data_IF_250723015593
#
_entry.id   IF_250723015593
#
_cell.length_a   1.000
_cell.length_b   1.000
_cell.length_c   1.000
_cell.angle_alpha   90.00
_cell.angle_beta   90.00
_cell.angle_gamma   90.00
#
_symmetry.space_group_name_H-M   'P 1'
#
loop_
_entity.id
_entity.type
_entity.pdbx_description
1 polymer ?
#
# COMPACT_ATOMS: atom_id res chain seq x y z
N UNK A 1 -15.01 2.44 -5.28
CA UNK A 1 -14.35 2.78 -5.84
C UNK A 1 -13.93 2.79 -5.23
N UNK A 2 -13.34 3.26 -5.32
CA UNK A 2 -13.10 3.25 -5.04
C UNK A 2 -11.72 3.01 -5.35
N UNK A 3 -11.30 1.81 -5.64
CA UNK A 3 -9.95 1.22 -5.62
C UNK A 3 -9.16 2.04 -6.57
N UNK A 4 -9.60 2.32 -7.46
CA UNK A 4 -9.32 3.58 -8.53
C UNK A 4 -8.11 4.40 -7.59
N UNK A 5 -8.66 4.83 -6.42
CA UNK A 5 -8.14 6.38 -5.69
C UNK A 5 -6.58 6.06 -5.75
N UNK A 6 -6.96 4.64 -5.20
CA UNK A 6 -5.26 4.34 -4.50
C UNK A 6 -4.46 4.26 -5.84
N UNK A 7 -4.88 3.88 -7.45
CA UNK A 7 -3.93 3.94 -8.11
C UNK A 7 -3.39 5.40 -9.24
N UNK A 8 -4.28 6.56 -8.35
CA UNK A 8 -4.12 7.65 -8.73
C UNK A 8 -3.19 8.98 -8.58
N UNK A 9 -2.68 8.28 -7.06
CA UNK A 9 -0.77 9.11 -7.09
C UNK A 9 -0.18 9.47 -8.39
N UNK A 10 0.22 10.34 -8.06
CA UNK A 10 1.15 10.89 -9.21
C UNK A 10 2.10 9.74 -9.41
N UNK A 11 2.63 9.21 -8.05
CA UNK A 11 3.98 8.67 -8.39
C UNK A 11 3.77 7.12 -9.14
N UNK A 12 2.82 6.60 -8.86
CA UNK A 12 2.38 5.83 -9.85
C UNK A 12 1.85 5.63 -10.93
N UNK A 13 1.27 7.01 -11.06
CA UNK A 13 1.04 6.79 -12.76
C UNK A 13 2.37 7.71 -13.60
N UNK A 14 3.61 7.94 -12.92
CA UNK A 14 4.72 7.95 -13.53
C UNK A 14 5.07 6.62 -13.58
N UNK A 15 5.12 5.77 -12.69
CA UNK A 15 5.31 4.24 -13.10
C UNK A 15 4.51 3.55 -14.49
N UNK A 16 3.22 4.01 -14.19
CA UNK A 16 2.70 3.37 -15.27
C UNK A 16 2.93 3.78 -16.41
N UNK A 17 3.74 4.36 -16.93
CA UNK A 17 4.54 5.01 -18.16
C UNK A 17 6.23 4.16 -18.67
N UNK A 18 6.30 3.53 -17.68
CA UNK A 18 7.06 2.74 -18.41
C UNK A 18 6.67 1.47 -18.40
N UNK A 19 6.31 0.81 -19.34
CA UNK A 19 5.69 0.10 -19.63
C UNK A 19 7.14 -1.35 -19.84
N UNK A 20 8.36 -0.99 -20.14
CA UNK A 20 9.61 -1.96 -20.29
C UNK A 20 10.28 -2.07 -19.00
N UNK A 21 9.78 -1.94 -18.00
CA UNK A 21 10.65 -1.56 -16.58
C UNK A 21 10.14 -3.14 -16.59
N UNK A 22 11.26 -3.75 -16.03
CA UNK A 22 11.56 -5.61 -14.89
C UNK A 22 10.77 -4.87 -13.81
N UNK A 23 9.78 -5.68 -13.52
CA UNK A 23 9.66 -6.47 -12.73
C UNK A 23 10.56 -7.19 -11.58
N UNK A 24 11.50 -6.91 -10.39
CA UNK A 24 12.02 -7.99 -9.80
C UNK A 24 10.81 -8.89 -9.17
N UNK A 25 11.44 -10.11 -9.74
CA UNK A 25 10.92 -11.53 -9.24
C UNK A 25 10.23 -11.76 -7.17
N UNK A 26 11.70 -11.55 -7.08
CA UNK A 26 11.32 -11.85 -5.06
C UNK A 26 10.68 -10.87 -4.78
N UNK A 27 10.80 -9.29 -5.39
CA UNK A 27 9.97 -8.36 -4.76
C UNK A 27 8.51 -7.94 -4.63
N UNK A 28 8.47 -8.95 -6.26
CA UNK A 28 6.77 -9.16 -6.74
C UNK A 28 6.41 -10.55 -5.73
N UNK A 29 7.09 -11.17 -5.07
CA UNK A 29 6.59 -12.22 -4.59
C UNK A 29 6.39 -11.65 -2.92
N UNK A 30 7.11 -10.81 -2.49
CA UNK A 30 6.92 -10.19 -1.43
C UNK A 30 5.66 -9.60 -0.96
N UNK A 31 5.85 -8.73 -2.34
CA UNK A 31 4.58 -7.41 -2.35
C UNK A 31 3.17 -8.70 -2.54
N UNK A 32 3.14 -9.28 -2.78
CA UNK A 32 1.60 -9.92 -3.18
C UNK A 32 1.43 -10.99 -1.82
N UNK A 33 2.96 -11.15 -1.64
CA UNK A 33 2.22 -12.18 0.07
C UNK A 33 1.84 -11.24 1.17
N UNK A 34 2.45 -9.79 1.08
CA UNK A 34 1.60 -8.58 2.09
C UNK A 34 0.34 -7.73 1.55
N UNK A 35 0.65 -7.80 0.59
CA UNK A 35 -1.04 -6.95 -0.42
C UNK A 35 -1.52 -8.19 -0.41
N UNK A 36 -1.83 -9.35 -1.17
CA UNK A 36 -3.04 -10.02 -1.87
C UNK A 36 -3.44 -11.28 -1.15
N UNK A 37 -2.63 -11.27 0.32
CA UNK A 37 -2.88 -12.27 1.18
C UNK A 37 -4.36 -12.38 1.68
N UNK A 38 -4.61 -13.43 2.66
CA UNK A 38 -5.91 -13.21 3.57
C UNK A 38 -5.46 -11.94 4.47
N UNK A 39 -7.00 -11.65 4.85
CA UNK A 39 -6.86 -10.34 5.87
C UNK A 39 -6.16 -9.16 6.03
N UNK A 40 -6.86 -7.96 5.78
CA UNK A 40 -6.39 -7.20 6.04
C UNK A 40 -5.20 -6.39 5.17
N UNK A 41 -5.26 -6.85 3.89
CA UNK A 41 -4.56 -6.54 2.48
C UNK A 41 -4.98 -5.39 1.63
N UNK A 42 -6.18 -5.74 1.91
CA UNK A 42 -6.51 -3.94 0.72
C UNK A 42 -6.21 -2.72 1.51
N UNK A 43 -6.29 -2.60 2.96
CA UNK A 43 -5.97 -1.81 4.07
C UNK A 43 -3.82 -1.84 3.65
N UNK A 44 -3.45 -2.69 4.30
CA UNK A 44 -2.24 -2.34 3.83
C UNK A 44 -2.05 -1.66 2.51
N UNK A 45 -2.50 -2.08 1.46
CA UNK A 45 -1.87 -1.41 -0.03
C UNK A 45 -2.42 0.10 -0.07
N UNK A 46 -3.56 0.40 1.02
CA UNK A 46 -4.38 1.81 0.67
C UNK A 46 -3.18 2.76 1.50
N UNK A 47 -3.09 2.14 2.58
CA UNK A 47 -1.65 2.84 3.52
C UNK A 47 -0.68 3.01 2.38
N UNK A 48 0.04 1.88 1.96
CA UNK A 48 1.15 2.57 1.59
C UNK A 48 1.04 3.54 0.29
N UNK A 49 -0.69 3.14 0.05
CA UNK A 49 -0.06 4.65 -1.40
C UNK A 49 -0.36 5.64 -0.65
N UNK A 50 -1.20 5.67 0.32
CA UNK A 50 -1.61 7.16 1.20
C UNK A 50 0.00 7.75 1.41
N UNK A 51 0.61 6.76 2.46
CA UNK A 51 1.97 7.00 2.34
C UNK A 51 2.83 7.94 1.22
N UNK A 52 3.00 6.77 0.61
CA UNK A 52 4.04 6.88 -0.87
C UNK A 52 3.57 8.77 -1.20
N UNK A 53 2.17 8.96 -1.12
CA UNK A 53 1.77 10.39 -1.49
C UNK A 53 2.27 11.51 -0.49
N UNK A 54 2.11 10.91 0.25
CA UNK A 54 2.22 12.32 1.41
C UNK A 54 2.52 11.53 2.86
N UNK A 55 3.78 11.68 3.46
CA UNK A 55 4.10 11.08 4.95
C UNK A 55 2.55 11.33 5.76
N UNK A 56 2.13 11.13 6.82
CA UNK A 56 1.37 10.92 7.44
C UNK A 56 1.28 9.80 8.69
N UNK A 57 0.79 10.43 9.55
CA UNK A 57 0.63 9.77 10.83
C UNK A 57 -0.60 8.89 11.00
N UNK A 58 -0.61 7.87 12.07
CA UNK A 58 -1.90 6.90 11.91
C UNK A 58 -3.45 7.50 12.10
N UNK A 59 -3.43 8.67 13.11
CA UNK A 59 -4.56 9.22 13.33
C UNK A 59 -5.21 9.80 12.20
N UNK A 60 -4.20 10.38 11.41
CA UNK A 60 -4.78 11.13 10.03
C UNK A 60 -4.85 9.98 8.71
N UNK A 61 -4.39 8.89 8.86
CA UNK A 61 -4.67 7.34 7.96
C UNK A 61 -5.96 6.90 8.33
N UNK A 62 -6.47 7.03 9.59
CA UNK A 62 -7.36 6.68 10.17
C UNK A 62 -8.84 7.47 9.47
N UNK A 63 -8.45 8.54 9.44
CA UNK A 63 -9.19 9.70 9.60
C UNK A 63 -9.50 9.31 8.11
N UNK A 64 -8.71 9.55 7.33
CA UNK A 64 -8.59 9.69 5.81
C UNK A 64 -9.37 8.78 4.97
N UNK A 65 -8.93 7.13 5.70
CA UNK A 65 -9.40 5.66 5.35
C UNK A 65 -10.82 5.27 5.79
N UNK A 66 -11.08 5.98 7.18
CA UNK A 66 -12.76 5.78 7.55
C UNK A 66 -12.79 4.62 7.91
N UNK A 67 -11.14 4.46 8.95
CA UNK A 67 -11.65 2.81 9.39
C UNK A 67 -10.70 3.48 11.44
N UNK A 68 -10.92 2.31 11.98
CA UNK A 68 -10.27 2.52 13.03
C UNK A 68 -8.97 2.97 13.32
N UNK A 69 -8.70 3.62 14.39
CA UNK A 69 -6.76 3.61 14.70
C UNK A 69 -6.57 2.30 14.99
N UNK A 70 -7.01 1.15 15.64
CA UNK A 70 -6.69 0.35 15.84
C UNK A 70 -6.33 -0.76 14.47
N UNK A 71 -7.67 -0.56 13.87
CA UNK A 71 -7.19 -1.32 12.49
C UNK A 71 -6.11 -1.24 11.79
N UNK A 72 -5.66 0.16 11.57
CA UNK A 72 -4.76 1.10 11.25
C UNK A 72 -3.15 0.95 11.78
N UNK A 73 -3.37 0.68 13.20
CA UNK A 73 -1.97 0.39 14.02
C UNK A 73 -1.58 -1.11 13.65
N UNK A 74 -2.71 -2.32 13.58
CA UNK A 74 -2.16 -3.19 13.42
C UNK A 74 -1.98 -3.58 11.67
N UNK A 75 -2.77 -2.71 10.59
CA UNK A 75 -1.92 -2.78 9.56
C UNK A 75 -0.80 -2.06 9.17
N UNK A 76 -0.33 -0.80 10.61
CA UNK A 76 0.83 -0.34 10.40
C UNK A 76 2.27 -1.38 10.64
N UNK A 77 1.79 -2.46 11.87
CA UNK A 77 2.47 -3.09 12.58
C UNK A 77 3.12 -4.04 11.75
N UNK A 78 2.28 -4.92 10.59
CA UNK A 78 2.46 -5.82 9.76
C UNK A 78 3.69 -5.05 8.55
N UNK A 79 3.17 -4.09 7.97
CA UNK A 79 4.01 -3.10 6.97
C UNK A 79 5.75 -3.08 7.56
N UNK A 80 5.83 -2.30 8.87
CA UNK A 80 7.10 -2.42 9.63
C UNK A 80 7.77 -3.72 9.33
N UNK A 81 7.16 -4.75 10.27
CA UNK A 81 7.93 -6.36 10.39
C UNK A 81 7.99 -6.70 8.94
N UNK A 82 7.98 -5.80 7.78
CA UNK A 82 7.94 -6.60 6.59
C UNK A 82 9.15 -5.35 5.62
N UNK A 83 9.43 -4.44 6.91
CA UNK A 83 10.69 -3.52 6.43
C UNK A 83 9.85 -2.70 5.09
N UNK A 84 8.48 -1.94 4.69
CA UNK A 84 7.67 -1.81 3.67
C UNK A 84 7.10 -0.11 4.41
N UNK A 85 7.80 0.15 5.42
CA UNK A 85 7.34 1.46 6.00
C UNK A 85 8.31 1.72 7.03
N UNK A 86 9.01 3.67 7.02
CA UNK A 86 9.55 3.42 8.52
C UNK A 86 9.18 4.41 9.29
N UNK A 87 9.37 4.82 10.33
CA UNK A 87 8.69 5.57 11.36
C UNK A 87 9.52 6.47 11.64
N UNK A 88 9.20 8.02 11.76
CA UNK A 88 9.68 8.74 12.65
C UNK A 88 9.44 9.65 13.50
N UNK A 89 9.67 9.85 14.74
CA UNK A 89 9.31 10.50 15.73
C UNK A 89 9.39 10.16 16.95
N UNK A 90 8.05 10.63 18.36
CA UNK A 90 8.81 10.05 19.31
C UNK A 90 7.52 9.16 20.36
N UNK A 91 7.12 8.51 19.63
CA UNK A 91 5.72 7.57 19.53
C UNK A 91 4.45 8.24 19.14
N UNK A 92 3.65 8.47 20.29
CA UNK A 92 2.79 9.01 19.55
C UNK A 92 2.45 10.48 18.68
N UNK A 93 1.71 10.09 17.81
CA UNK A 93 1.91 11.04 16.37
C UNK A 93 2.86 10.66 15.09
N UNK A 94 3.93 10.00 15.63
CA UNK A 94 4.71 9.20 14.87
C UNK A 94 4.12 9.13 13.15
N UNK A 95 5.02 9.88 12.16
CA UNK A 95 4.87 9.82 11.03
C UNK A 95 5.32 8.82 10.12
N UNK A 96 4.94 8.06 9.23
CA UNK A 96 5.40 7.07 8.56
C UNK A 96 5.80 7.67 7.26
N UNK A 97 6.89 6.72 6.46
CA UNK A 97 7.27 6.85 4.88
C UNK A 97 7.40 5.88 4.55
N UNK A 98 7.46 5.33 3.27
CA UNK A 98 7.58 4.37 2.54
C UNK A 98 9.27 4.13 2.83
N UNK A 99 10.00 2.81 3.05
CA UNK A 99 10.64 2.95 3.24
C UNK A 99 11.68 2.66 1.96
N UNK A 100 12.95 2.60 1.93
CA UNK A 100 13.95 2.58 0.46
C UNK A 100 13.11 0.66 -0.13
N UNK A 101 13.12 -0.22 0.31
CA UNK A 101 11.87 -1.43 -0.42
C UNK A 101 10.96 -0.94 -1.30
N UNK A 102 10.01 0.16 -0.99
CA UNK A 102 8.77 0.31 -1.95
C UNK A 102 9.01 1.84 -2.58
N UNK A 103 10.44 2.30 -2.09
CA UNK A 103 10.51 3.48 -3.14
C UNK A 103 11.62 3.00 -4.19
N UNK A 104 12.35 2.22 -4.01
CA UNK A 104 13.25 1.35 -5.14
C UNK A 104 12.31 0.44 -6.06
N UNK A 105 11.47 -0.29 -5.44
CA UNK A 105 10.89 -1.21 -6.55
C UNK A 105 9.31 -0.47 -6.72
N UNK A 106 9.08 0.73 -7.20
CA UNK A 106 7.70 0.88 -7.38
C UNK A 106 7.28 0.46 -8.55
N UNK A 107 8.28 0.27 -9.57
CA UNK A 107 7.19 -0.66 -10.91
C UNK A 107 6.53 -1.74 -10.46
N UNK A 108 7.27 -2.90 -9.33
CA UNK A 108 7.12 -4.12 -9.09
C UNK A 108 5.90 -4.01 -8.00
N UNK A 109 5.68 -2.74 -7.43
CA UNK A 109 4.21 -2.57 -6.94
C UNK A 109 3.29 -2.28 -7.68
N UNK A 110 3.65 -1.18 -8.56
CA UNK A 110 2.19 -0.99 -9.28
C UNK A 110 1.62 -2.20 -9.95
N UNK A 111 2.55 -3.14 -10.56
CA UNK A 111 2.31 -4.58 -10.85
C UNK A 111 1.28 -5.42 -9.85
N UNK A 112 1.56 -5.19 -8.53
CA UNK A 112 1.01 -5.66 -8.07
C UNK A 112 -0.16 -5.08 -7.61
N UNK A 113 0.05 -3.64 -7.57
CA UNK A 113 -1.77 -3.20 -7.69
C UNK A 113 -2.86 -3.65 -8.50
N UNK A 114 -2.19 -3.59 -9.72
CA UNK A 114 -2.69 -3.88 -11.01
C UNK A 114 -3.66 -5.16 -11.14
N UNK A 115 -2.95 -6.17 -10.67
CA UNK A 115 -3.18 -7.40 -10.07
C UNK A 115 -4.46 -7.56 -9.20
N UNK A 116 -4.43 -6.11 -8.18
CA UNK A 116 -5.92 -6.28 -6.77
C UNK A 116 -6.88 -5.80 -7.66
N UNK A 117 -6.47 -4.46 -8.75
CA UNK A 117 -7.70 -3.83 -9.15
C UNK A 117 -8.22 -4.94 -9.95
N UNK A 118 -7.33 -5.70 -11.03
CA UNK A 118 -8.10 -6.23 -11.74
C UNK A 118 -8.83 -7.62 -11.29
N UNK A 119 -8.44 -8.38 -10.17
CA UNK A 119 -9.62 -9.19 -9.05
C UNK A 119 -10.93 -8.30 -8.57
N UNK A 120 -10.82 -7.39 -8.08
CA UNK A 120 -11.65 -6.68 -7.39
C UNK A 120 -12.91 -6.30 -8.91
N UNK A 121 -12.58 -6.34 -10.11
CA UNK A 121 -13.56 -5.62 -10.97
C UNK A 121 -14.40 -6.67 -11.70
N UNK A 122 -13.69 -8.23 -11.23
CA UNK A 122 -14.78 -9.18 -11.72
C UNK A 122 -15.78 -9.60 -10.45
N UNK A 123 -17.04 -9.34 -11.95
CA UNK A 123 -18.07 -9.42 -11.13
C UNK A 123 -18.72 -11.18 -9.98
N UNK A 124 -19.14 -10.95 -9.02
CA UNK A 124 -19.18 -12.09 -7.79
C UNK A 124 -17.96 -12.14 -6.98
N UNK A 125 -17.06 -11.23 -7.00
CA UNK A 125 -16.29 -11.36 -6.12
C UNK A 125 -16.30 -10.26 -4.68
N UNK A 126 -16.04 -11.06 -3.43
CA UNK A 126 -16.37 -9.52 -2.52
C UNK A 126 -14.89 -9.36 -1.75
N UNK A 127 -14.54 -8.48 -1.39
CA UNK A 127 -13.31 -8.32 -0.57
C UNK A 127 -13.46 -7.27 0.23
N UNK A 128 -13.26 -7.57 1.46
CA UNK A 128 -14.27 -6.88 2.18
C UNK A 128 -12.91 -6.24 2.99
N UNK A 129 -12.90 -5.00 3.18
CA UNK A 129 -11.80 -4.48 4.28
C UNK A 129 -12.30 -3.73 5.37
#
# INVERSE_FOLDING_TARGET
MPFDSLCRNKIFKDVANYEDIKVDKFMHKLFSSVFTGMGGRYTRLRIICAITENPINAQELSKKMNLDYKTIIHSIDVLEKNNLIIREGAGYGDVFFPSDIISSNLPTLYAVIRKVEAKLDKPGKKYIE
#
